data_IF_947666745005
#
_entry.id   IF_947666745005
#
_cell.length_a   1.000
_cell.length_b   1.000
_cell.length_c   1.000
_cell.angle_alpha   90.00
_cell.angle_beta   90.00
_cell.angle_gamma   90.00
#
_symmetry.space_group_name_H-M   'P 1'
#
loop_
_entity.id
_entity.type
_entity.pdbx_description
1 polymer ?
#
# COMPACT_ATOMS: atom_id res chain seq x y z
N UNK A 1 12.77 2.78 11.98
CA UNK A 1 12.28 3.17 10.61
C UNK A 1 12.10 1.51 10.63
N UNK A 2 11.08 0.79 10.65
CA UNK A 2 10.69 -0.33 10.07
C UNK A 2 9.69 -0.30 8.54
N UNK A 3 10.08 -1.11 7.94
CA UNK A 3 10.27 -0.93 6.89
C UNK A 3 9.27 -2.53 6.18
N UNK A 4 7.90 -2.45 6.36
CA UNK A 4 6.86 -3.43 6.07
C UNK A 4 7.15 -3.46 4.30
N UNK A 5 7.47 -5.11 3.66
CA UNK A 5 7.94 -5.36 2.52
C UNK A 5 6.57 -6.84 2.04
N UNK A 6 6.46 -6.76 0.75
CA UNK A 6 5.31 -7.86 0.15
C UNK A 6 3.97 -8.35 1.02
N UNK A 7 3.30 -8.57 -0.13
CA UNK A 7 2.12 -9.24 0.42
C UNK A 7 0.82 -7.37 0.97
N UNK A 8 1.65 -6.30 0.65
CA UNK A 8 0.77 -5.14 0.82
C UNK A 8 -0.06 -5.20 -0.39
N UNK A 9 -1.55 -5.26 -0.49
CA UNK A 9 -2.36 -4.93 -1.56
C UNK A 9 -3.96 -3.90 -1.35
N UNK A 10 -4.02 -3.86 -0.21
CA UNK A 10 -4.89 -2.30 -0.10
C UNK A 10 -4.89 -1.54 1.28
N UNK A 11 -5.59 -0.71 0.81
CA UNK A 11 -5.46 0.94 1.61
C UNK A 11 -5.62 0.12 3.71
N UNK A 12 -6.41 -1.02 3.77
CA UNK A 12 -6.90 -1.47 5.10
C UNK A 12 -5.53 -2.43 5.58
N UNK A 13 -4.31 -3.02 4.82
CA UNK A 13 -3.52 -3.61 5.40
C UNK A 13 -2.23 -2.36 5.31
N UNK A 14 -2.30 -1.24 4.74
CA UNK A 14 -1.49 0.08 5.08
C UNK A 14 -2.05 0.30 6.48
N UNK A 15 -2.83 0.55 6.85
CA UNK A 15 -3.69 1.42 8.36
C UNK A 15 -3.08 0.03 9.41
N UNK A 16 -3.42 -1.08 9.18
CA UNK A 16 -3.17 -2.48 10.01
C UNK A 16 -1.82 -2.17 10.31
N UNK A 17 -0.77 -2.32 9.60
CA UNK A 17 0.54 -2.45 9.58
C UNK A 17 1.04 -1.00 10.38
N UNK A 18 0.82 -0.11 9.93
CA UNK A 18 1.26 1.36 10.42
C UNK A 18 0.63 1.01 11.80
N UNK A 19 -0.16 1.03 12.47
CA UNK A 19 -1.17 0.66 13.96
C UNK A 19 0.15 -0.46 14.49
N UNK A 20 0.30 -1.46 14.06
CA UNK A 20 1.21 -2.25 14.45
C UNK A 20 2.76 -1.88 14.58
N UNK A 21 3.35 -0.69 13.70
CA UNK A 21 4.57 0.00 13.99
C UNK A 21 5.14 0.50 12.64
N UNK A 22 4.83 -0.31 11.57
CA UNK A 22 5.67 0.18 10.54
C UNK A 22 5.48 1.84 10.20
N UNK A 23 6.69 2.35 9.89
CA UNK A 23 7.40 3.24 9.15
C UNK A 23 7.05 3.75 8.07
N UNK A 24 7.12 2.87 7.44
CA UNK A 24 7.34 2.82 5.62
C UNK A 24 6.73 1.61 5.34
N UNK A 25 6.41 2.06 3.64
CA UNK A 25 6.06 0.29 2.61
C UNK A 25 6.90 0.13 1.56
N UNK A 26 7.32 -1.01 1.36
CA UNK A 26 7.67 -1.21 0.08
C UNK A 26 6.72 -2.10 -0.97
N UNK A 27 6.24 -1.81 -1.62
CA UNK A 27 5.19 -2.43 -2.80
C UNK A 27 5.85 -2.70 -4.31
N UNK A 28 5.79 -3.72 -4.61
CA UNK A 28 6.52 -3.37 -6.33
C UNK A 28 5.16 -4.36 -7.27
N UNK A 29 5.07 -5.64 -6.82
CA UNK A 29 4.58 -6.80 -7.18
C UNK A 29 2.98 -5.91 -7.81
N UNK A 30 2.32 -5.54 -6.82
CA UNK A 30 0.82 -5.29 -6.94
C UNK A 30 1.02 -3.79 -7.50
N UNK A 31 1.61 -2.82 -7.59
CA UNK A 31 1.91 -1.40 -8.85
C UNK A 31 2.30 -2.06 -9.94
N UNK A 32 2.82 -2.99 -10.25
CA UNK A 32 3.30 -3.37 -11.82
C UNK A 32 2.36 -4.80 -12.42
N UNK A 33 0.75 -4.96 -11.62
CA UNK A 33 0.32 -5.55 -12.35
C UNK A 33 -1.05 -4.75 -13.24
N UNK A 34 -1.33 -3.23 -12.54
CA UNK A 34 -2.16 -2.59 -12.99
C UNK A 34 -1.53 -1.64 -13.91
N UNK A 35 -2.95 -1.04 -15.16
CA UNK A 35 -2.80 -0.46 -16.03
C UNK A 35 -2.77 1.33 -15.80
N UNK A 36 -2.84 1.45 -14.50
CA UNK A 36 -2.74 2.63 -14.03
C UNK A 36 -1.89 2.80 -12.66
N UNK A 37 -0.50 2.81 -12.37
CA UNK A 37 -0.30 3.14 -11.38
C UNK A 37 -0.19 4.18 -10.77
N UNK A 38 -0.72 5.57 -11.26
CA UNK A 38 -0.94 6.22 -10.27
C UNK A 38 -2.18 6.11 -9.66
N UNK A 39 -3.56 5.90 -10.17
CA UNK A 39 -4.51 5.53 -9.59
C UNK A 39 -4.45 4.12 -8.44
N UNK A 40 -3.67 3.21 -8.42
CA UNK A 40 -3.50 2.49 -7.67
C UNK A 40 -2.14 2.83 -6.28
N UNK A 41 -1.16 3.67 -6.60
CA UNK A 41 -0.78 4.39 -5.67
C UNK A 41 -1.75 5.25 -4.73
N UNK A 42 -2.92 5.89 -5.38
CA UNK A 42 -3.70 6.92 -4.68
C UNK A 42 -4.53 6.05 -3.61
N UNK A 43 -4.95 4.67 -4.70
CA UNK A 43 -6.00 4.15 -3.58
C UNK A 43 -5.31 3.56 -2.63
N UNK A 44 -3.69 3.06 -2.80
CA UNK A 44 -3.09 2.43 -1.56
C UNK A 44 -3.19 3.23 -0.38
N UNK A 45 -2.54 4.23 -0.81
CA UNK A 45 -2.19 5.69 0.09
C UNK A 45 -3.10 6.35 0.80
N UNK A 46 -4.53 6.73 0.22
CA UNK A 46 -5.78 7.02 0.35
C UNK A 46 -7.04 6.53 0.43
N UNK A 47 -6.95 4.99 0.52
CA UNK A 47 -7.95 4.49 0.20
C UNK A 47 -8.85 4.96 -1.25
N UNK A 48 -9.60 3.91 -1.79
CA UNK A 48 -10.58 3.87 -2.95
C UNK A 48 -11.72 5.02 -2.51
N UNK A 49 -11.89 6.39 -3.50
CA UNK A 49 -13.53 6.59 -3.29
C UNK A 49 -14.47 6.23 -4.03
N UNK A 50 -15.79 5.61 -3.38
CA UNK A 50 -17.22 5.57 -3.60
C UNK A 50 -17.96 6.13 -4.83
#
# INVERSE_FOLDING_TARGET
IIVAESGITDHEMVKELSSVGADAFLVGEHFMRQDDVTQAVKDLKYGKEE
#
